data_IF_457529072502
#
_entry.id   IF_457529072502
#
_cell.length_a   1.000
_cell.length_b   1.000
_cell.length_c   1.000
_cell.angle_alpha   90.00
_cell.angle_beta   90.00
_cell.angle_gamma   90.00
#
_symmetry.space_group_name_H-M   'P 1'
#
loop_
_entity.id
_entity.type
_entity.pdbx_description
1 polymer ?
#
# COMPACT_ATOMS: atom_id res chain seq x y z
N UNK A 1 -8.82 2.88 -1.69
CA UNK A 1 -8.00 2.58 -0.24
C UNK A 1 -8.68 1.20 0.14
N UNK A 2 -9.90 1.12 0.57
CA UNK A 2 -10.38 -0.46 0.46
C UNK A 2 -9.90 -1.36 -0.81
N UNK A 3 -10.41 -1.25 -1.66
CA UNK A 3 -9.60 -2.25 -3.01
C UNK A 3 -8.38 -2.16 -3.06
N UNK A 4 -7.45 -1.76 -2.21
CA UNK A 4 -5.81 -1.85 -2.42
C UNK A 4 -5.83 -2.80 -1.01
N UNK A 5 -6.25 -2.62 0.35
CA UNK A 5 -6.11 -3.66 0.73
C UNK A 5 -6.88 -4.73 0.38
N UNK A 6 -7.70 -5.00 -0.47
CA UNK A 6 -8.20 -6.10 -1.19
C UNK A 6 -7.28 -6.81 -1.79
N UNK A 7 -6.74 -5.79 -2.79
CA UNK A 7 -5.42 -6.64 -3.90
C UNK A 7 -4.73 -7.19 -3.28
N UNK A 8 -4.27 -5.96 -2.05
CA UNK A 8 -3.09 -6.64 -1.44
C UNK A 8 -2.82 -7.51 -0.68
N UNK A 9 -4.16 -8.41 -0.27
CA UNK A 9 -4.88 -9.59 0.58
C UNK A 9 -4.88 -10.73 -0.07
N UNK A 10 -4.98 -10.45 -1.57
CA UNK A 10 -5.30 -11.90 -2.37
C UNK A 10 -3.46 -12.14 -3.31
N UNK A 11 -2.80 -10.65 -3.23
CA UNK A 11 -1.26 -10.95 -3.34
C UNK A 11 -0.78 -12.08 -2.35
N UNK A 12 -0.18 -13.31 -3.54
CA UNK A 12 0.56 -14.77 -2.88
C UNK A 12 1.44 -14.64 -3.67
N UNK A 13 2.40 -15.16 -3.17
CA UNK A 13 3.67 -15.32 -3.66
C UNK A 13 3.95 -16.83 -4.52
N UNK A 14 4.62 -16.84 -5.44
CA UNK A 14 4.31 -17.95 -6.34
C UNK A 14 4.84 -19.58 -6.03
N UNK A 15 3.76 -20.08 -6.27
CA UNK A 15 3.87 -21.43 -5.79
C UNK A 15 4.94 -22.43 -5.61
N UNK A 16 5.77 -22.45 -6.64
CA UNK A 16 7.33 -23.04 -6.68
C UNK A 16 8.41 -22.97 -5.26
N UNK A 17 8.37 -21.36 -5.10
CA UNK A 17 9.13 -20.93 -4.37
C UNK A 17 9.26 -21.67 -2.87
N UNK A 18 10.31 -21.49 -1.98
CA UNK A 18 10.62 -22.32 -0.59
C UNK A 18 10.35 -21.35 0.24
N UNK A 19 9.74 -21.98 1.36
CA UNK A 19 8.95 -21.38 2.73
C UNK A 19 9.67 -20.15 3.23
N UNK A 20 10.85 -20.24 2.88
CA UNK A 20 12.04 -18.35 2.84
C UNK A 20 11.38 -17.64 2.47
N UNK A 21 11.81 -17.84 1.16
CA UNK A 21 11.07 -16.64 0.69
C UNK A 21 9.27 -16.52 0.52
N UNK A 22 8.43 -17.36 0.75
CA UNK A 22 7.18 -17.25 1.36
C UNK A 22 6.53 -16.63 2.45
N UNK A 23 7.60 -16.32 3.54
CA UNK A 23 7.81 -15.85 4.87
C UNK A 23 8.36 -14.54 4.61
N UNK A 24 9.39 -13.92 3.55
CA UNK A 24 9.43 -13.26 3.38
C UNK A 24 8.37 -12.27 2.49
N UNK A 25 7.79 -12.47 1.22
CA UNK A 25 6.64 -11.89 0.52
C UNK A 25 5.86 -12.03 1.45
N UNK A 26 5.31 -12.50 2.90
CA UNK A 26 4.52 -12.43 3.16
C UNK A 26 4.43 -11.41 4.20
N UNK A 27 5.94 -10.98 4.56
CA UNK A 27 6.00 -10.12 5.50
C UNK A 27 6.43 -8.58 4.79
N UNK A 28 6.67 -8.73 3.18
CA UNK A 28 6.60 -7.48 2.42
C UNK A 28 5.14 -6.96 2.20
N UNK A 29 4.05 -7.93 1.60
CA UNK A 29 3.08 -7.74 2.07
C UNK A 29 2.36 -6.98 3.53
N UNK A 30 2.28 -7.48 4.12
CA UNK A 30 1.69 -6.98 5.49
C UNK A 30 2.42 -5.33 5.88
N UNK A 31 4.07 -5.30 5.24
CA UNK A 31 4.16 -3.91 5.63
C UNK A 31 3.77 -3.42 4.59
N UNK A 32 3.48 -3.25 3.61
CA UNK A 32 2.54 -2.63 2.61
C UNK A 32 1.02 -2.46 3.28
N UNK A 33 0.21 -3.52 3.31
CA UNK A 33 -0.85 -2.84 4.05
C UNK A 33 -0.89 -2.53 5.36
N UNK A 34 0.57 -2.56 6.47
CA UNK A 34 0.50 -1.56 6.83
C UNK A 34 0.19 0.27 6.50
N UNK A 35 1.35 0.57 5.99
CA UNK A 35 1.50 1.48 5.07
C UNK A 35 0.30 2.42 4.38
N UNK A 36 -1.24 1.78 4.09
CA UNK A 36 -2.33 1.87 3.88
C UNK A 36 -3.24 1.85 4.59
N UNK A 37 -3.20 1.23 5.93
CA UNK A 37 -3.81 1.10 7.23
C UNK A 37 -3.58 3.03 7.87
N UNK A 38 -1.97 2.88 8.12
CA UNK A 38 -2.24 4.14 8.41
C UNK A 38 -2.45 5.38 7.78
N UNK A 39 -2.63 5.26 6.27
CA UNK A 39 -2.97 6.51 5.82
C UNK A 39 -4.43 6.41 5.93
N UNK A 40 -5.43 5.39 6.05
CA UNK A 40 -6.58 5.30 6.17
C UNK A 40 -6.97 5.83 7.89
N UNK A 41 -6.43 5.45 8.66
CA UNK A 41 -6.28 6.14 10.31
C UNK A 41 -5.91 7.61 10.28
N UNK A 42 -5.09 8.08 9.32
CA UNK A 42 -4.89 9.87 9.04
C UNK A 42 -6.00 10.33 8.38
N UNK A 43 -6.46 9.47 7.60
CA UNK A 43 -7.44 10.55 7.15
C UNK A 43 -8.80 10.59 7.71
N UNK A 44 -9.38 9.02 8.93
CA UNK A 44 -10.68 9.07 9.47
C UNK A 44 -10.43 10.23 10.31
N UNK A 45 -9.12 10.49 11.46
CA UNK A 45 -8.59 11.39 12.46
C UNK A 45 -8.83 12.89 11.74
N UNK A 46 -8.89 12.93 9.93
CA UNK A 46 -9.13 14.43 9.55
C UNK A 46 -10.58 14.90 9.34
N UNK A 47 -11.09 13.72 9.44
CA UNK A 47 -12.71 14.08 9.17
C UNK A 47 -13.21 15.12 10.23
N UNK A 48 -13.22 14.36 11.83
CA UNK A 48 -13.67 15.19 12.75
C UNK A 48 -13.07 16.37 12.66
N UNK A 49 -12.41 17.07 11.61
CA UNK A 49 -12.06 18.18 12.29
C UNK A 49 -12.79 19.09 11.27
N UNK A 50 -13.13 18.64 9.80
CA UNK A 50 -13.57 19.11 8.48
C UNK A 50 -14.91 19.45 8.01
N UNK A 51 -15.68 18.55 9.07
CA UNK A 51 -17.48 18.98 9.30
C UNK A 51 -17.77 20.21 9.66
N UNK A 52 -17.75 21.23 9.28
CA UNK A 52 -17.43 22.61 9.25
C UNK A 52 -17.15 23.40 7.87
N UNK A 53 -16.95 22.42 6.44
CA UNK A 53 -16.97 23.13 5.45
C UNK A 53 -18.04 22.74 4.67
N UNK A 54 -18.93 22.80 3.79
CA UNK A 54 -20.08 22.21 3.49
C UNK A 54 -19.87 22.13 1.54
N UNK A 55 -18.67 22.90 1.20
CA UNK A 55 -18.76 23.12 -0.14
C UNK A 55 -18.76 22.26 -1.40
N UNK A 56 -17.16 21.29 -1.17
CA UNK A 56 -16.77 20.40 -2.34
C UNK A 56 -15.98 19.09 -1.69
N UNK A 57 -17.14 18.71 -0.98
CA UNK A 57 -16.62 17.68 -0.14
C UNK A 57 -15.59 16.26 -0.99
N UNK A 58 -16.35 16.09 -2.57
CA UNK A 58 -15.77 14.99 -3.65
C UNK A 58 -14.45 15.05 -4.07
N UNK A 59 -14.31 16.48 -4.39
CA UNK A 59 -12.74 17.18 -4.85
C UNK A 59 -11.79 16.83 -3.73
N UNK A 60 -12.18 17.31 -2.54
CA UNK A 60 -11.09 17.30 -1.74
C UNK A 60 -10.87 15.59 -1.10
N UNK A 61 -12.14 14.90 -1.31
CA UNK A 61 -11.99 13.68 -0.92
C UNK A 61 -10.92 12.98 -1.91
N UNK A 62 -10.73 13.02 -3.37
CA UNK A 62 -10.08 12.66 -4.27
C UNK A 62 -8.50 13.37 -4.07
N UNK A 63 -8.61 14.83 -3.87
CA UNK A 63 -7.42 15.25 -3.74
C UNK A 63 -6.69 14.47 -2.34
N UNK A 64 -7.34 13.92 -1.43
CA UNK A 64 -7.01 13.03 -0.14
C UNK A 64 -6.30 11.92 -0.53
N UNK A 65 -6.98 11.48 -1.60
CA UNK A 65 -6.56 9.44 -2.06
C UNK A 65 -5.33 9.90 -2.59
N UNK A 66 -5.43 10.72 -4.23
CA UNK A 66 -3.87 11.03 -4.19
C UNK A 66 -3.01 11.14 -3.70
N UNK A 67 -3.05 12.17 -2.40
CA UNK A 67 -2.12 12.33 -1.54
C UNK A 67 -1.68 11.30 -0.93
N UNK A 68 -2.52 10.00 -0.23
CA UNK A 68 -2.52 9.34 0.44
C UNK A 68 -1.73 8.38 -0.53
N UNK A 69 -1.94 7.99 -1.88
CA UNK A 69 -1.57 7.09 -2.81
C UNK A 69 -0.21 7.27 -3.39
N UNK A 70 0.60 8.91 -3.14
CA UNK A 70 1.44 8.70 -3.23
C UNK A 70 2.48 8.82 -1.90
N UNK A 71 1.83 9.21 -1.02
CA UNK A 71 3.10 8.67 0.56
C UNK A 71 3.33 7.20 0.52
N UNK A 72 1.91 6.61 0.21
CA UNK A 72 2.27 5.15 0.43
C UNK A 72 3.24 4.48 -0.64
N UNK A 73 3.35 5.20 -2.18
CA UNK A 73 4.26 4.70 -2.98
C UNK A 73 6.13 5.34 -2.82
N UNK A 74 5.75 6.45 -1.70
CA UNK A 74 6.89 6.97 -1.20
C UNK A 74 7.43 5.75 -0.40
N UNK A 75 6.68 5.40 0.82
CA UNK A 75 6.98 4.27 1.47
C UNK A 75 7.64 3.04 1.15
N UNK A 76 6.84 2.24 0.38
CA UNK A 76 7.43 1.29 -0.46
C UNK A 76 8.89 1.71 -1.41
N UNK A 77 8.92 2.61 -2.14
CA UNK A 77 10.04 2.73 -2.86
C UNK A 77 11.22 3.09 -2.21
N UNK A 78 10.67 3.53 -0.62
CA UNK A 78 12.08 3.88 0.42
C UNK A 78 12.62 2.57 1.31
N UNK A 79 11.61 1.35 1.05
CA UNK A 79 11.68 0.25 1.82
C UNK A 79 12.83 -0.59 0.99
N UNK A 80 13.75 -1.32 2.50
CA UNK A 80 15.03 -1.36 1.80
C UNK A 80 15.00 -3.51 2.16
N UNK A 81 15.04 -4.25 1.38
CA UNK A 81 15.38 -5.61 2.31
C UNK A 81 16.84 -5.55 3.07
N UNK A 82 17.11 -5.95 4.09
CA UNK A 82 18.37 -5.92 4.62
C UNK A 82 18.40 -7.99 4.43
N UNK A 83 19.39 -8.17 4.05
CA UNK A 83 20.45 -9.66 3.31
C UNK A 83 19.79 -9.77 1.73
N UNK A 84 20.11 -11.19 1.70
CA UNK A 84 20.36 -11.24 0.36
C UNK A 84 20.22 -13.43 0.45
N UNK A 85 19.44 -13.09 1.06
CA UNK A 85 19.04 -14.47 1.38
C UNK A 85 17.29 -14.98 0.98
N UNK A 86 16.83 -16.10 0.11
CA UNK A 86 15.67 -16.17 -0.42
C UNK A 86 14.65 -15.50 0.47
N UNK A 87 14.60 -14.94 1.83
CA UNK A 87 13.27 -14.53 2.79
C UNK A 87 13.35 -13.08 1.80
N UNK A 88 14.23 -12.70 1.86
CA UNK A 88 15.05 -11.10 1.40
C UNK A 88 14.60 -11.17 -0.14
N UNK A 89 14.94 -11.67 -0.84
CA UNK A 89 14.29 -11.90 -2.23
C UNK A 89 12.60 -11.98 -2.18
N UNK A 90 12.32 -13.04 -1.45
CA UNK A 90 10.30 -12.82 -1.22
C UNK A 90 9.60 -11.40 -1.05
N UNK A 91 10.63 -10.93 0.10
CA UNK A 91 10.44 -9.46 0.43
C UNK A 91 10.01 -8.29 -0.56
N UNK A 92 11.37 -8.32 -1.33
CA UNK A 92 11.47 -7.28 -2.76
C UNK A 92 10.76 -7.64 -3.40
N UNK A 93 10.32 -8.52 -4.02
CA UNK A 93 9.33 -8.76 -4.85
C UNK A 93 8.07 -8.77 -4.21
N UNK A 94 7.41 -8.65 -3.11
CA UNK A 94 6.43 -8.60 -2.65
C UNK A 94 5.96 -7.08 -2.31
N UNK A 95 7.24 -6.04 -1.93
CA UNK A 95 7.03 -4.65 -2.64
C UNK A 95 6.64 -4.30 -3.50
N UNK A 96 7.88 -5.08 -4.95
CA UNK A 96 7.15 -4.72 -6.23
C UNK A 96 6.21 -4.89 -6.66
N UNK A 97 5.19 -6.04 -6.21
CA UNK A 97 3.52 -6.16 -6.38
C UNK A 97 3.07 -5.16 -5.73
N UNK A 98 3.38 -4.76 -4.32
CA UNK A 98 2.50 -3.57 -3.89
C UNK A 98 2.41 -2.15 -4.43
N UNK A 99 4.05 -1.67 -5.24
CA UNK A 99 4.16 -0.98 -6.30
C UNK A 99 3.47 -0.50 -7.25
N UNK A 100 3.06 -1.81 -7.68
CA UNK A 100 2.53 -2.24 -9.33
C UNK A 100 0.45 -2.20 -8.99
N UNK A 101 0.37 -2.34 -7.42
CA UNK A 101 -0.86 -2.40 -7.30
C UNK A 101 -1.16 -1.14 -7.19
N UNK A 102 -0.33 0.04 -6.41
CA UNK A 102 -0.48 1.48 -6.06
C UNK A 102 -0.71 2.14 -7.49
N UNK A 103 0.60 1.14 -8.22
CA UNK A 103 0.73 2.41 -9.64
C UNK A 103 -0.82 2.39 -10.09
N UNK A 104 -1.01 1.00 -10.21
CA UNK A 104 -2.39 0.91 -10.80
C UNK A 104 -3.68 1.59 -10.32
N UNK A 105 -3.72 1.82 -9.30
CA UNK A 105 -4.63 2.86 -8.69
C UNK A 105 -4.64 4.33 -9.14
N UNK A 106 -3.34 4.86 -9.47
CA UNK A 106 -3.03 5.98 -9.98
C UNK A 106 -3.79 5.99 -11.46
N UNK A 107 -3.41 5.15 -12.09
CA UNK A 107 -3.98 5.05 -13.57
C UNK A 107 -5.71 5.08 -14.30
N UNK A 108 -6.19 4.34 -12.95
CA UNK A 108 -7.11 4.56 -13.36
C UNK A 108 -8.05 5.82 -12.28
N UNK A 109 -7.44 6.55 -11.73
CA UNK A 109 -7.92 8.29 -11.13
C UNK A 109 -7.69 8.94 -12.62
N UNK A 110 -7.05 9.15 -13.59
CA UNK A 110 -7.34 10.65 -14.50
C UNK A 110 -8.89 9.97 -15.13
#
# INVERSE_FOLDING_TARGET
MRRLLDELAEASPPAERGPAYRAGFSAGIRFARICVLDEIAAASGYLDRIAMTNGSRRDRESVRIRAAVRTIGRRLGNEIALGDDDGADGYRDAIAVAQEVVSGLRATST
#
